data_IF_932369609079
#
_entry.id   IF_932369609079
#
_cell.length_a   1.000
_cell.length_b   1.000
_cell.length_c   1.000
_cell.angle_alpha   90.00
_cell.angle_beta   90.00
_cell.angle_gamma   90.00
#
_symmetry.space_group_name_H-M   'P 1'
#
loop_
_entity.id
_entity.type
_entity.pdbx_description
1 polymer ?
#
# COMPACT_ATOMS: atom_id res chain seq x y z
N UNK A 1 -13.00 12.87 4.14
CA UNK A 1 -13.23 11.57 3.15
C UNK A 1 -12.08 10.51 3.83
N UNK A 2 -12.62 9.44 3.92
CA UNK A 2 -11.69 8.51 4.44
C UNK A 2 -11.30 7.62 3.14
N UNK A 3 -10.23 7.76 2.53
CA UNK A 3 -9.82 7.05 1.44
C UNK A 3 -9.51 5.36 2.11
N UNK A 4 -10.54 4.85 1.65
CA UNK A 4 -10.36 3.17 1.90
C UNK A 4 -9.46 2.69 0.90
N UNK A 5 -8.08 2.47 1.29
CA UNK A 5 -7.00 1.75 0.20
C UNK A 5 -7.44 0.43 0.92
N UNK A 6 -7.71 -0.22 0.18
CA UNK A 6 -8.24 -1.68 0.47
C UNK A 6 -7.20 -1.87 -0.67
N UNK A 7 -5.96 -2.95 0.22
CA UNK A 7 -4.94 -3.42 -0.16
C UNK A 7 -5.33 -5.05 -0.85
N UNK A 8 -5.97 -5.68 -1.96
CA UNK A 8 -5.84 -7.20 -1.99
C UNK A 8 -4.55 -7.49 -2.39
N UNK A 9 -4.91 -8.84 -2.07
CA UNK A 9 -3.52 -9.60 -2.02
C UNK A 9 -3.23 -10.63 -3.88
N UNK A 10 -2.33 -11.18 -3.38
CA UNK A 10 -1.45 -11.20 -4.12
C UNK A 10 -1.94 -12.29 -5.75
N UNK A 11 -3.50 -12.58 -5.37
CA UNK A 11 -4.10 -13.69 -7.22
C UNK A 11 -4.54 -12.61 -7.40
N UNK A 12 -5.07 -11.11 -6.98
CA UNK A 12 -5.55 -10.26 -7.50
C UNK A 12 -5.48 -9.12 -7.99
N UNK A 13 -3.97 -9.18 -7.93
CA UNK A 13 -3.06 -7.84 -8.50
C UNK A 13 -2.83 -7.56 -9.37
N UNK A 14 -3.30 -8.75 -10.09
CA UNK A 14 -3.34 -8.23 -11.73
C UNK A 14 -4.53 -7.98 -12.36
N UNK A 15 -5.92 -7.55 -11.32
CA UNK A 15 -6.88 -6.69 -11.40
C UNK A 15 -7.01 -5.05 -11.63
N UNK A 16 -6.72 -4.45 -12.52
CA UNK A 16 -7.04 -3.02 -12.28
C UNK A 16 -8.06 -2.74 -11.25
N UNK A 17 -7.57 -1.85 -10.67
CA UNK A 17 -8.58 -0.87 -9.32
C UNK A 17 -9.07 -0.01 -9.95
N UNK A 18 -10.46 -0.50 -10.23
CA UNK A 18 -10.44 1.25 -11.60
C UNK A 18 -11.63 1.33 -9.94
N UNK A 19 -10.78 2.41 -9.10
CA UNK A 19 -12.10 3.23 -8.26
C UNK A 19 -12.58 4.53 -9.41
N UNK A 20 -13.50 4.24 -9.82
CA UNK A 20 -14.99 4.92 -10.20
C UNK A 20 -15.26 6.16 -9.49
N UNK A 21 -14.96 6.84 -8.73
CA UNK A 21 -15.94 8.68 -8.62
C UNK A 21 -16.33 9.29 -9.80
N UNK A 22 -17.43 9.18 -10.08
CA UNK A 22 -18.30 10.34 -11.22
C UNK A 22 -17.18 10.73 -12.17
N UNK A 23 -16.74 10.18 -13.26
CA UNK A 23 -15.97 10.17 -14.49
C UNK A 23 -14.71 11.14 -14.38
N UNK A 24 -14.29 10.89 -12.82
CA UNK A 24 -13.33 11.46 -13.19
C UNK A 24 -11.85 10.21 -13.33
N UNK A 25 -11.32 10.10 -14.35
CA UNK A 25 -10.39 9.32 -14.25
C UNK A 25 -9.39 9.34 -12.92
N UNK A 26 -8.37 7.81 -12.51
CA UNK A 26 -7.47 7.43 -11.44
C UNK A 26 -6.77 8.32 -12.01
N UNK A 27 -6.13 9.45 -10.75
CA UNK A 27 -5.33 10.34 -10.44
C UNK A 27 -3.95 9.18 -10.21
N UNK A 28 -3.81 8.10 -10.01
CA UNK A 28 -2.60 7.48 -9.45
C UNK A 28 -3.24 5.73 -10.18
N UNK A 29 -2.27 5.28 -10.66
CA UNK A 29 -1.79 4.00 -11.59
C UNK A 29 -0.60 3.22 -10.81
N UNK A 30 -1.10 1.96 -10.21
CA UNK A 30 0.46 1.05 -9.78
C UNK A 30 0.42 -0.18 -10.60
N UNK A 31 1.15 -0.59 -11.30
CA UNK A 31 1.45 -1.48 -12.42
C UNK A 31 2.36 -2.78 -11.67
N UNK A 32 2.23 -4.21 -10.88
CA UNK A 32 3.03 -5.05 -11.11
C UNK A 32 3.35 -5.87 -12.08
N UNK A 33 4.82 -5.10 -12.67
CA UNK A 33 5.57 -5.86 -14.09
C UNK A 33 5.67 -7.16 -13.74
N UNK A 34 5.58 -8.16 -14.86
CA UNK A 34 6.47 -9.13 -14.67
C UNK A 34 7.32 -9.22 -16.19
N UNK A 35 8.74 -10.53 -16.35
CA UNK A 35 9.24 -9.96 -17.43
C UNK A 35 8.72 -10.09 -18.70
N UNK A 36 7.43 -10.79 -18.90
CA UNK A 36 6.61 -11.09 -19.98
C UNK A 36 5.78 -9.27 -20.35
N UNK A 37 5.43 -8.71 -19.48
CA UNK A 37 4.61 -7.21 -19.44
C UNK A 37 5.47 -6.15 -19.84
N UNK A 38 6.57 -6.24 -18.97
CA UNK A 38 7.73 -4.79 -19.11
C UNK A 38 7.45 -4.21 -20.19
N UNK A 39 7.68 -4.88 -21.68
CA UNK A 39 7.89 -4.20 -22.65
C UNK A 39 6.41 -3.10 -23.17
N UNK A 40 5.00 -3.84 -22.27
CA UNK A 40 3.69 -3.04 -23.27
C UNK A 40 3.78 -1.83 -21.78
N UNK A 41 4.40 -2.68 -20.37
CA UNK A 41 4.11 -1.38 -18.93
C UNK A 41 4.57 -0.26 -19.30
N UNK A 42 6.00 -0.03 -19.16
CA UNK A 42 6.97 1.08 -19.97
C UNK A 42 6.83 1.54 -21.33
N UNK A 43 5.86 1.01 -21.81
CA UNK A 43 5.71 1.36 -23.62
C UNK A 43 4.48 1.89 -23.72
N UNK A 44 3.72 1.47 -24.72
CA UNK A 44 1.92 1.13 -24.78
C UNK A 44 1.51 1.80 -23.74
N UNK A 45 1.60 1.01 -22.70
CA UNK A 45 0.48 1.21 -21.42
C UNK A 45 0.94 2.68 -20.86
N UNK A 46 1.54 3.25 -20.77
CA UNK A 46 2.58 4.80 -19.97
C UNK A 46 2.29 5.77 -21.04
N UNK A 47 1.99 5.31 -22.44
CA UNK A 47 1.69 6.28 -23.41
C UNK A 47 0.00 6.34 -23.31
N UNK A 48 -0.31 5.63 -23.17
CA UNK A 48 -1.77 5.61 -23.17
C UNK A 48 -2.08 6.62 -21.68
N UNK A 49 -1.83 6.42 -20.69
CA UNK A 49 -1.98 6.36 -19.10
C UNK A 49 -1.98 8.32 -19.67
N UNK A 50 -0.89 8.59 -20.01
CA UNK A 50 -0.22 9.60 -20.29
C UNK A 50 -1.09 10.43 -21.12
N UNK A 51 -1.85 10.02 -22.55
CA UNK A 51 -1.90 10.53 -23.86
C UNK A 51 -3.31 11.12 -23.49
N UNK A 52 -4.40 9.97 -23.36
CA UNK A 52 -5.80 9.79 -23.24
C UNK A 52 -5.92 10.02 -21.61
N UNK A 53 -5.69 8.92 -20.50
CA UNK A 53 -6.40 9.54 -19.57
C UNK A 53 -6.26 10.33 -18.37
N UNK A 54 -4.89 10.72 -18.74
CA UNK A 54 -4.39 12.05 -18.19
C UNK A 54 -3.87 11.91 -16.72
N UNK A 55 -3.35 10.58 -16.47
CA UNK A 55 -3.29 9.50 -14.79
C UNK A 55 -2.48 10.49 -14.54
N UNK A 56 -2.95 10.98 -13.08
CA UNK A 56 -1.14 12.29 -12.62
C UNK A 56 -0.08 11.13 -12.26
N UNK A 57 -0.04 10.34 -11.46
CA UNK A 57 1.03 9.68 -10.84
C UNK A 57 0.99 7.95 -12.05
N UNK A 58 1.54 7.39 -12.37
CA UNK A 58 2.38 5.81 -12.83
C UNK A 58 3.35 5.42 -12.44
N UNK A 59 2.73 4.57 -11.11
CA UNK A 59 4.25 3.86 -10.87
C UNK A 59 4.11 2.27 -11.43
N UNK A 60 5.21 1.68 -11.42
CA UNK A 60 5.32 0.19 -11.97
C UNK A 60 6.52 -0.14 -11.12
N UNK A 61 6.47 -1.92 -10.96
CA UNK A 61 7.70 -2.53 -9.98
C UNK A 61 7.46 -4.28 -10.19
N UNK A 62 8.48 -4.29 -10.48
CA UNK A 62 8.82 -5.95 -10.71
C UNK A 62 9.01 -6.97 -9.55
N UNK A 63 7.92 -7.52 -9.10
CA UNK A 63 8.15 -7.96 -7.73
C UNK A 63 9.72 -8.98 -7.66
N UNK A 64 10.00 -9.14 -8.78
CA UNK A 64 11.30 -10.29 -8.36
C UNK A 64 12.54 -9.17 -8.64
N UNK A 65 12.56 -7.68 -9.13
CA UNK A 65 13.51 -6.82 -8.56
C UNK A 65 13.19 -5.94 -7.58
N UNK A 66 13.80 -5.98 -6.29
CA UNK A 66 13.58 -4.91 -5.68
C UNK A 66 14.09 -3.53 -5.39
N UNK A 67 14.86 -3.38 -6.80
CA UNK A 67 15.26 -2.01 -7.42
C UNK A 67 14.50 -1.44 -8.61
N UNK A 68 13.47 -2.40 -8.75
CA UNK A 68 12.43 -1.80 -10.02
C UNK A 68 11.56 -0.51 -10.14
N UNK A 69 10.83 -0.50 -8.70
CA UNK A 69 10.43 0.36 -8.22
C UNK A 69 10.19 2.12 -9.19
N UNK A 70 9.82 2.62 -9.92
CA UNK A 70 9.47 3.54 -10.91
C UNK A 70 8.18 4.32 -10.60
N UNK A 71 8.31 5.99 -11.01
CA UNK A 71 7.13 6.49 -11.15
C UNK A 71 7.55 7.62 -12.42
N UNK A 72 6.54 8.11 -12.75
CA UNK A 72 6.25 9.02 -13.33
C UNK A 72 4.88 10.20 -13.17
N UNK A 73 5.07 11.59 -12.91
CA UNK A 73 4.42 11.98 -12.77
C UNK A 73 4.00 13.06 -13.39
N UNK A 74 2.97 13.47 -14.00
CA UNK A 74 2.26 14.32 -14.98
C UNK A 74 2.13 15.81 -14.95
N UNK A 75 2.75 16.52 -15.58
CA UNK A 75 2.38 17.92 -15.47
C UNK A 75 1.78 18.21 -16.75
N UNK A 76 2.71 18.21 -17.88
CA UNK A 76 2.12 18.33 -19.45
C UNK A 76 2.14 17.12 -20.08
N UNK A 77 2.93 16.54 -19.54
CA UNK A 77 4.08 15.15 -19.83
C UNK A 77 4.45 14.01 -18.78
N UNK A 78 4.46 12.97 -19.03
CA UNK A 78 5.10 12.53 -17.70
C UNK A 78 6.81 12.51 -17.49
N UNK A 79 7.17 12.76 -16.42
CA UNK A 79 8.23 13.36 -15.80
C UNK A 79 9.00 12.06 -15.19
N UNK A 80 9.91 11.57 -15.22
CA UNK A 80 10.12 10.44 -14.15
C UNK A 80 10.67 10.96 -12.79
N UNK A 81 10.08 10.75 -11.77
CA UNK A 81 10.87 10.80 -10.95
C UNK A 81 11.51 9.98 -9.97
N UNK A 82 12.64 10.51 -9.47
CA UNK A 82 13.90 9.53 -8.75
C UNK A 82 13.10 9.71 -7.23
N UNK A 83 13.32 8.45 -6.93
CA UNK A 83 13.17 7.55 -5.64
C UNK A 83 14.09 8.47 -4.56
N UNK A 84 13.45 8.61 -3.36
CA UNK A 84 14.12 9.40 -2.14
C UNK A 84 15.64 7.98 -1.81
N UNK A 85 16.16 8.61 -0.57
CA UNK A 85 17.56 7.53 -0.19
C UNK A 85 16.75 6.18 0.58
N UNK A 86 15.91 6.27 0.65
CA UNK A 86 15.18 4.34 0.60
C UNK A 86 14.67 4.21 -0.21
N UNK A 87 14.23 4.63 -1.61
CA UNK A 87 14.22 4.24 -2.67
C UNK A 87 12.40 4.21 -2.63
N UNK A 88 12.11 5.00 -2.11
CA UNK A 88 10.59 5.10 -2.13
C UNK A 88 10.23 6.77 -2.57
N UNK A 89 8.79 6.16 -3.50
CA UNK A 89 8.62 7.66 -4.36
C UNK A 89 7.11 8.23 -3.83
N UNK A 90 6.97 9.45 -3.13
CA UNK A 90 6.03 10.00 -2.84
C UNK A 90 4.54 9.92 -3.49
N UNK A 91 3.78 9.53 -3.48
CA UNK A 91 1.93 9.73 -4.53
C UNK A 91 1.37 11.23 -3.42
N UNK A 92 1.27 12.21 -4.33
CA UNK A 92 0.69 13.40 -3.75
C UNK A 92 -0.56 13.01 -3.70
N UNK A 93 -1.56 12.77 -4.70
CA UNK A 93 -2.93 12.22 -4.70
C UNK A 93 -2.93 11.60 -3.60
N UNK A 94 -2.39 10.36 -3.13
CA UNK A 94 -2.78 9.57 -1.85
C UNK A 94 -2.31 10.30 -0.42
N UNK A 95 -1.43 11.19 -0.39
CA UNK A 95 -0.23 11.64 0.71
C UNK A 95 0.32 10.30 1.37
N UNK A 96 0.97 9.63 0.72
CA UNK A 96 1.47 8.44 0.97
C UNK A 96 2.74 8.55 0.47
N UNK A 97 3.70 7.68 1.37
CA UNK A 97 4.81 7.17 0.30
C UNK A 97 4.74 5.81 -0.57
N UNK A 98 5.37 5.49 -1.30
CA UNK A 98 4.86 4.11 -1.96
C UNK A 98 6.62 3.22 -1.49
N UNK A 99 6.50 2.48 -0.65
CA UNK A 99 7.87 1.88 -0.91
C UNK A 99 8.02 0.21 -0.67
N UNK A 100 9.21 -0.25 -0.48
CA UNK A 100 9.53 -1.44 -0.56
C UNK A 100 9.39 -2.15 0.98
N UNK A 101 8.78 -3.08 1.15
CA UNK A 101 9.42 -3.87 2.47
C UNK A 101 9.10 -5.28 2.24
N UNK A 102 9.75 -6.07 3.10
CA UNK A 102 10.25 -7.51 2.80
C UNK A 102 9.05 -7.72 4.34
N UNK A 103 8.50 -9.32 4.00
CA UNK A 103 7.25 -9.80 4.48
C UNK A 103 6.78 -10.50 3.84
N UNK A 104 5.60 -11.33 4.60
CA UNK A 104 4.86 -12.35 4.41
C UNK A 104 3.96 -11.89 4.14
N UNK A 105 2.85 -12.19 3.21
CA UNK A 105 1.72 -11.56 2.86
C UNK A 105 1.21 -13.10 2.16
N UNK A 106 0.37 -13.24 2.30
CA UNK A 106 -0.36 -15.00 2.22
C UNK A 106 0.25 -15.77 1.87
N UNK A 107 1.40 -16.07 2.75
CA UNK A 107 2.12 -17.28 2.93
C UNK A 107 3.64 -17.43 2.03
N UNK A 108 3.26 -16.16 0.88
CA UNK A 108 4.22 -15.83 0.35
C UNK A 108 5.91 -14.68 0.58
N UNK A 109 6.61 -15.19 1.18
CA UNK A 109 7.89 -14.25 1.91
C UNK A 109 8.66 -13.41 0.60
N UNK A 110 8.16 -12.08 0.09
CA UNK A 110 8.88 -11.78 -0.91
C UNK A 110 9.40 -10.21 -0.52
N UNK A 111 9.80 -9.47 -1.62
CA UNK A 111 9.60 -7.69 -1.33
C UNK A 111 8.14 -7.02 -1.79
N UNK A 112 7.46 -6.76 -1.22
CA UNK A 112 5.90 -6.28 -1.19
C UNK A 112 6.21 -4.79 -1.77
N UNK A 113 5.46 -3.93 -2.34
CA UNK A 113 5.04 -2.83 -2.52
C UNK A 113 3.87 -2.37 -1.07
N UNK A 114 4.39 -1.42 -0.43
CA UNK A 114 3.82 -0.84 0.76
C UNK A 114 3.31 0.55 0.66
N UNK A 115 2.67 1.23 1.03
CA UNK A 115 1.86 2.09 1.91
C UNK A 115 2.80 2.94 2.74
N UNK A 116 3.36 3.80 3.05
CA UNK A 116 3.67 4.48 4.67
C UNK A 116 3.32 5.53 4.67
N UNK A 117 2.97 6.23 5.78
CA UNK A 117 2.18 7.85 6.15
C UNK A 117 3.43 8.65 5.95
N UNK A 118 3.10 9.94 5.68
CA UNK A 118 4.36 11.06 5.46
C UNK A 118 4.86 10.75 6.81
N UNK A 119 4.84 10.21 7.96
CA UNK A 119 5.48 9.58 8.89
C UNK A 119 6.91 8.89 9.01
N UNK A 120 6.40 8.23 8.15
CA UNK A 120 7.42 6.93 7.25
C UNK A 120 6.59 5.49 8.44
N UNK A 121 5.62 5.66 8.75
CA UNK A 121 4.95 4.45 9.57
C UNK A 121 3.87 3.61 8.34
N UNK A 122 4.22 2.76 8.74
CA UNK A 122 3.63 1.72 7.58
C UNK A 122 2.47 1.75 7.51
N UNK A 123 1.69 1.94 6.50
CA UNK A 123 -0.59 1.86 6.46
C UNK A 123 -0.55 0.28 6.03
N UNK A 124 -1.02 -0.17 7.16
CA UNK A 124 -1.70 -1.29 7.82
C UNK A 124 -3.05 -2.02 7.49
N UNK A 125 -2.66 -3.29 6.41
CA UNK A 125 -4.03 -3.62 6.24
C UNK A 125 -4.84 -4.06 7.20
N UNK A 126 -6.27 -3.96 6.60
CA UNK A 126 -6.97 -3.86 7.42
C UNK A 126 -7.08 -5.00 8.67
N UNK A 127 -6.80 -6.21 8.25
CA UNK A 127 -6.75 -7.25 8.76
C UNK A 127 -5.00 -7.41 9.56
N UNK A 128 -4.05 -6.85 9.74
CA UNK A 128 -3.13 -6.49 10.49
C UNK A 128 -3.41 -4.98 11.86
N UNK A 129 -4.54 -4.25 11.11
CA UNK A 129 -5.20 -3.24 12.19
C UNK A 129 -6.06 -4.01 13.19
N UNK A 130 -6.72 -4.98 12.83
CA UNK A 130 -7.71 -5.99 13.27
C UNK A 130 -6.62 -6.37 14.63
N UNK A 131 -5.87 -7.43 13.89
CA UNK A 131 -4.94 -7.88 14.62
C UNK A 131 -4.40 -7.33 15.90
N UNK A 132 -3.95 -6.12 15.91
CA UNK A 132 -3.16 -5.26 16.75
C UNK A 132 -4.05 -4.21 17.61
N UNK A 133 -5.66 -4.42 16.84
CA UNK A 133 -6.33 -3.83 17.96
C UNK A 133 -6.78 -4.72 19.40
N UNK A 134 -7.04 -6.10 18.52
CA UNK A 134 -7.34 -7.48 19.38
C UNK A 134 -6.13 -7.78 20.35
N UNK A 135 -5.08 -7.38 20.12
CA UNK A 135 -3.82 -7.92 20.66
C UNK A 135 -3.74 -6.73 21.93
N UNK A 136 -4.02 -5.13 21.36
CA UNK A 136 -4.11 -4.31 22.26
C UNK A 136 -4.93 -4.07 23.34
N UNK A 137 -6.17 -5.02 23.35
CA UNK A 137 -7.34 -5.08 23.99
C UNK A 137 -7.69 -6.28 24.75
N UNK A 138 -6.99 -7.63 23.95
CA UNK A 138 -6.28 -8.53 25.50
C UNK A 138 -5.18 -7.91 26.25
N UNK A 139 -4.34 -6.99 26.06
CA UNK A 139 -3.32 -6.27 27.06
C UNK A 139 -4.01 -6.06 27.92
N UNK A 140 -4.78 -5.07 27.55
CA UNK A 140 -5.61 -3.97 28.35
C UNK A 140 -6.30 -4.89 29.71
N UNK A 141 -7.20 -6.09 28.85
CA UNK A 141 -7.65 -6.71 29.78
C UNK A 141 -7.09 -7.25 30.67
N UNK A 142 -6.11 -8.01 30.42
CA UNK A 142 -5.08 -8.73 31.31
C UNK A 142 -4.62 -7.50 32.28
N UNK A 143 -4.23 -6.53 31.98
CA UNK A 143 -3.71 -5.06 32.81
C UNK A 143 -5.07 -5.06 34.00
N UNK A 144 -5.98 -4.77 33.17
CA UNK A 144 -7.28 -4.43 34.32
C UNK A 144 -7.49 -5.73 35.31
N UNK A 145 -7.01 -7.19 34.76
CA UNK A 145 -7.69 -8.13 35.62
C UNK A 145 -6.55 -8.93 36.75
N UNK A 146 -5.58 -8.27 36.23
CA UNK A 146 -4.34 -8.30 37.30
C UNK A 146 -4.40 -7.36 38.64
N UNK A 147 -5.29 -6.14 38.10
CA UNK A 147 -5.37 -5.02 39.02
C UNK A 147 -6.36 -5.36 39.87
N UNK A 148 -7.58 -6.24 39.53
CA UNK A 148 -8.50 -6.14 40.53
C UNK A 148 -8.26 -7.55 40.88
N UNK A 149 -7.71 -8.27 40.63
CA UNK A 149 -7.14 -9.48 41.63
C UNK A 149 -6.06 -9.01 42.88
N UNK A 150 -5.27 -7.73 42.55
CA UNK A 150 -4.48 -6.88 43.70
C UNK A 150 -5.29 -6.26 44.75
N UNK A 151 -6.70 -6.01 44.30
CA UNK A 151 -7.71 -5.47 45.06
C UNK A 151 -8.74 -5.95 45.32
N UNK A 152 -8.58 -8.02 45.24
CA UNK A 152 -9.53 -8.65 46.12
C UNK A 152 -10.39 -9.27 45.32
N UNK A 153 -10.84 -8.79 43.71
CA UNK A 153 -11.99 -8.88 43.01
C UNK A 153 -11.33 -10.16 41.98
N UNK A 154 -11.98 -10.90 42.06
CA UNK A 154 -11.38 -12.26 41.12
C UNK A 154 -12.30 -12.11 39.63
N UNK A 155 -11.88 -11.53 38.87
CA UNK A 155 -12.56 -11.42 37.15
C UNK A 155 -12.74 -12.44 36.43
N UNK A 156 -12.53 -13.79 36.99
CA UNK A 156 -12.82 -15.08 36.55
C UNK A 156 -14.04 -15.48 37.53
N UNK A 157 -14.71 -15.06 38.09
CA UNK A 157 -15.66 -15.60 39.02
C UNK A 157 -16.93 -14.90 38.81
N UNK A 158 -17.31 -13.95 38.24
CA UNK A 158 -18.16 -13.12 37.76
C UNK A 158 -18.97 -13.68 36.64
#
# INVERSE_FOLDING_TARGET
>A
MVNTISQQTTSEIAETKEIEEEGRYLDTIIELMSPSTANVDLGLKKQLYDRIFKTQDYFVYNPFDPNSLQRWHRNNDYQAIAADEQGWLWCESLGLWLGTWQGTIDRETLTWLRFYERSGALVLLPEEAAQQRAEAEKLRAERLAARLRELGEYPDSL
#
